data_IF_747503659379
#
_entry.id   IF_747503659379
#
_cell.length_a   1.000
_cell.length_b   1.000
_cell.length_c   1.000
_cell.angle_alpha   90.00
_cell.angle_beta   90.00
_cell.angle_gamma   90.00
#
_symmetry.space_group_name_H-M   'P 1'
#
loop_
_entity.id
_entity.type
_entity.pdbx_description
1 polymer ?
#
# COMPACT_ATOMS: atom_id res chain seq x y z
N UNK A 1 -3.22 -7.56 17.30
CA UNK A 1 -4.09 -6.36 17.32
C UNK A 1 -4.20 -6.46 15.43
N UNK A 2 -5.07 -6.81 15.19
CA UNK A 2 -5.52 -7.13 13.05
C UNK A 2 -5.43 -5.37 12.92
N UNK A 3 -4.81 -5.28 11.95
CA UNK A 3 -4.19 -4.19 11.30
C UNK A 3 -4.49 -3.95 9.64
N UNK A 4 -5.97 -3.33 9.43
CA UNK A 4 -5.67 -3.51 7.70
C UNK A 4 -5.11 -2.13 7.43
N UNK A 5 -4.39 -1.61 6.38
CA UNK A 5 -4.37 -0.49 5.88
C UNK A 5 -4.32 -0.31 5.06
N UNK A 6 -5.06 0.61 3.97
CA UNK A 6 -5.64 0.56 2.39
C UNK A 6 -4.95 2.12 2.00
N UNK A 7 -4.02 1.53 0.42
CA UNK A 7 -3.32 3.11 0.06
C UNK A 7 -4.57 2.86 -1.08
N UNK A 8 -4.74 4.52 -1.86
CA UNK A 8 -5.55 4.63 -3.03
C UNK A 8 -4.84 5.78 -3.63
N UNK A 9 -4.46 5.48 -4.87
CA UNK A 9 -3.98 6.56 -5.85
C UNK A 9 -4.72 7.23 -6.37
N UNK A 10 -4.78 8.44 -6.37
CA UNK A 10 -6.57 9.68 -6.48
C UNK A 10 -5.82 9.99 -8.13
N UNK A 11 -5.57 11.47 -7.83
CA UNK A 11 -5.15 12.08 -8.56
C UNK A 11 -3.65 12.57 -8.97
N UNK A 12 -3.29 12.37 -10.57
CA UNK A 12 -1.90 12.24 -10.75
C UNK A 12 -1.38 11.16 -11.87
N UNK A 13 -2.35 10.41 -11.97
CA UNK A 13 -2.32 9.28 -13.14
C UNK A 13 -1.49 8.13 -12.91
N UNK A 14 -0.23 7.60 -13.93
CA UNK A 14 0.48 7.40 -13.58
C UNK A 14 1.66 7.16 -12.30
N UNK A 15 1.69 8.38 -11.78
CA UNK A 15 2.71 8.96 -10.99
C UNK A 15 2.43 8.75 -9.36
N UNK A 16 0.73 8.77 -9.46
CA UNK A 16 0.17 8.72 -8.17
C UNK A 16 0.39 6.94 -8.00
N UNK A 17 -0.02 6.29 -9.11
CA UNK A 17 0.04 4.63 -8.94
C UNK A 17 1.31 4.27 -8.73
N UNK A 18 2.18 5.11 -8.91
CA UNK A 18 3.84 4.80 -8.56
C UNK A 18 3.86 5.53 -7.40
N UNK A 19 4.03 6.04 -6.77
CA UNK A 19 3.99 7.13 -5.34
C UNK A 19 3.56 5.75 -4.90
N UNK A 20 2.22 5.63 -4.63
CA UNK A 20 1.20 4.38 -3.87
C UNK A 20 1.92 3.46 -3.46
N UNK A 21 2.47 2.66 -4.47
CA UNK A 21 3.25 1.06 -4.91
C UNK A 21 4.64 1.99 -3.32
N UNK A 22 4.99 3.26 -3.96
CA UNK A 22 6.48 2.92 -3.09
C UNK A 22 6.25 3.09 -1.74
N UNK A 23 5.30 3.76 -1.48
CA UNK A 23 4.83 4.30 0.18
C UNK A 23 4.33 2.64 0.37
N UNK A 24 3.73 2.18 -0.26
CA UNK A 24 3.38 0.21 0.17
C UNK A 24 4.66 -0.29 0.88
N UNK A 25 5.58 -0.01 0.07
CA UNK A 25 6.93 -0.80 0.06
C UNK A 25 7.42 -0.25 1.08
N UNK A 26 7.57 1.42 1.72
CA UNK A 26 7.96 1.97 2.93
C UNK A 26 7.41 1.22 4.05
N UNK A 27 5.80 1.20 4.06
CA UNK A 27 4.81 0.75 5.24
C UNK A 27 5.41 -0.72 5.49
N UNK A 28 5.53 -1.69 4.20
CA UNK A 28 5.90 -2.92 4.55
C UNK A 28 6.78 -3.09 5.24
N UNK A 29 8.25 -2.67 4.95
CA UNK A 29 9.33 -2.60 5.13
C UNK A 29 9.14 -2.15 6.96
N UNK A 30 8.93 -1.30 7.15
CA UNK A 30 8.82 -0.21 8.40
C UNK A 30 8.06 -1.22 9.72
N UNK A 31 6.95 -1.60 9.17
CA UNK A 31 5.84 -2.57 9.85
C UNK A 31 6.34 -3.98 9.85
N UNK A 32 7.23 -4.58 8.88
CA UNK A 32 7.29 -6.00 8.88
C UNK A 32 5.60 -6.76 8.17
N UNK A 33 5.31 -5.89 7.60
CA UNK A 33 4.05 -6.41 6.97
C UNK A 33 3.95 -6.94 5.34
N UNK A 34 2.95 -8.01 5.12
CA UNK A 34 2.94 -8.14 3.87
C UNK A 34 2.21 -7.02 2.96
N UNK A 35 2.26 -6.41 1.54
CA UNK A 35 1.87 -5.65 1.04
C UNK A 35 0.50 -7.33 -0.24
N UNK A 36 0.00 -6.82 -0.52
CA UNK A 36 -1.08 -7.23 -1.62
C UNK A 36 -1.50 -5.74 -2.27
N UNK A 37 -1.61 -6.22 -3.64
CA UNK A 37 -2.22 -5.43 -5.03
C UNK A 37 -3.74 -5.71 -5.10
N UNK A 38 -4.77 -4.86 -4.74
CA UNK A 38 -5.85 -5.01 -5.13
C UNK A 38 -6.34 -4.42 -6.26
N UNK A 39 -6.10 -4.68 -7.47
CA UNK A 39 -6.52 -4.19 -8.47
C UNK A 39 -5.51 -2.77 -8.47
N UNK A 40 -6.22 -1.51 -8.06
CA UNK A 40 -5.30 -0.29 -7.73
C UNK A 40 -5.38 0.27 -6.49
N UNK A 41 -5.45 -0.65 -5.09
CA UNK A 41 -5.78 -0.40 -4.32
C UNK A 41 -4.35 -1.30 -3.88
N UNK A 42 -3.43 -1.03 -2.48
CA UNK A 42 -2.29 -1.49 -1.87
C UNK A 42 -3.02 -1.74 -0.57
N UNK A 43 -3.12 -3.21 -0.33
CA UNK A 43 -3.11 -3.88 1.15
C UNK A 43 -2.40 -4.31 1.82
N UNK A 44 -2.67 -3.71 3.32
CA UNK A 44 -1.42 -4.32 3.96
C UNK A 44 -1.85 -4.87 5.51
N UNK A 45 -1.31 -6.10 5.30
CA UNK A 45 -1.59 -6.85 6.52
C UNK A 45 -0.93 -7.21 7.73
N UNK A 46 -1.38 -6.64 9.35
CA UNK A 46 -0.60 -7.84 10.04
C UNK A 46 -1.32 -8.45 10.78
N UNK A 47 -0.79 -9.42 10.80
CA UNK A 47 -1.16 -10.99 11.83
C UNK A 47 -1.10 -10.42 13.54
#
# INVERSE_FOLDING_TARGET
>A
MSIRIEIHATAGGADAETFAGELADAVSRHAGVTVAREGRVFVLHRL
#
